data_IF_579519806959
#
_entry.id   IF_579519806959
#
_cell.length_a   1.000
_cell.length_b   1.000
_cell.length_c   1.000
_cell.angle_alpha   90.00
_cell.angle_beta   90.00
_cell.angle_gamma   90.00
#
_symmetry.space_group_name_H-M   'P 1'
#
loop_
_entity.id
_entity.type
_entity.pdbx_description
1 polymer ?
#
# COMPACT_ATOMS: atom_id res chain seq x y z
N UNK A 1 -6.43 -1.93 -11.12
CA UNK A 1 -7.93 -1.79 -10.11
C UNK A 1 -7.09 -1.91 -8.41
N UNK A 2 -6.53 -2.60 -8.63
CA UNK A 2 -6.52 -3.39 -6.89
C UNK A 2 -5.52 -2.37 -6.20
N UNK A 3 -3.94 -1.88 -6.88
CA UNK A 3 -3.48 -0.95 -5.94
C UNK A 3 -3.97 0.19 -5.39
N UNK A 4 -5.14 1.00 -6.36
CA UNK A 4 -5.73 2.13 -5.73
C UNK A 4 -6.96 1.79 -4.61
N UNK A 5 -7.20 0.91 -4.39
CA UNK A 5 -7.91 0.70 -3.36
C UNK A 5 -6.98 -0.12 -2.30
N UNK A 6 -6.21 -0.69 -2.21
CA UNK A 6 -4.94 -0.37 -1.27
C UNK A 6 -4.49 0.69 -0.69
N UNK A 7 -4.40 1.66 -1.17
CA UNK A 7 -3.81 2.90 -1.01
C UNK A 7 -4.93 3.68 -0.28
N UNK A 8 -6.20 3.41 -0.88
CA UNK A 8 -7.04 4.35 -0.48
C UNK A 8 -7.43 3.64 0.92
N UNK A 9 -7.18 2.17 1.14
CA UNK A 9 -7.70 1.40 2.28
C UNK A 9 -6.58 1.98 3.29
N UNK A 10 -5.35 2.16 2.85
CA UNK A 10 -4.32 2.81 4.40
C UNK A 10 -4.77 3.86 3.97
N UNK A 11 -4.80 4.84 3.22
CA UNK A 11 -4.97 6.39 3.78
C UNK A 11 -6.54 6.38 4.24
N UNK A 12 -7.26 5.61 4.39
CA UNK A 12 -8.67 5.87 5.41
C UNK A 12 -8.73 5.46 6.97
N UNK A 13 -7.73 4.19 6.65
CA UNK A 13 -7.12 4.15 8.04
C UNK A 13 -6.24 5.03 9.07
N UNK A 14 -5.26 5.31 8.19
CA UNK A 14 -4.07 6.49 8.67
C UNK A 14 -5.20 7.44 8.93
N UNK A 15 -5.93 8.14 8.54
CA UNK A 15 -7.34 9.90 8.36
C UNK A 15 -7.59 9.17 9.83
N UNK A 16 -8.26 8.19 9.80
CA UNK A 16 -9.57 7.15 11.04
C UNK A 16 -8.48 7.26 12.58
N UNK A 17 -7.12 6.59 12.09
CA UNK A 17 -6.01 6.58 13.20
C UNK A 17 -5.80 8.11 13.80
N UNK A 18 -6.16 9.53 13.05
CA UNK A 18 -5.61 10.59 13.69
C UNK A 18 -6.90 10.80 13.91
N UNK A 19 -7.89 10.95 13.65
CA UNK A 19 -9.28 11.05 14.21
C UNK A 19 -9.70 10.75 15.64
N UNK A 20 -9.09 9.17 15.87
CA UNK A 20 -9.29 8.60 17.27
C UNK A 20 -7.92 9.50 18.09
N UNK A 21 -6.97 9.90 17.40
CA UNK A 21 -5.54 10.22 18.27
C UNK A 21 -6.32 11.82 18.83
N UNK A 22 -6.83 12.05 17.96
CA UNK A 22 -7.45 13.94 18.55
C UNK A 22 -8.62 13.66 19.34
N UNK A 23 -9.62 13.06 19.03
CA UNK A 23 -10.35 12.28 19.88
C UNK A 23 -9.89 11.89 21.49
N UNK A 24 -8.82 10.69 21.22
CA UNK A 24 -8.65 10.10 23.13
C UNK A 24 -8.06 11.60 23.42
N UNK A 25 -6.68 12.33 22.71
CA UNK A 25 -6.09 13.59 23.14
C UNK A 25 -7.35 14.00 24.01
N UNK A 26 -8.51 14.79 23.29
CA UNK A 26 -9.56 16.33 23.76
C UNK A 26 -9.86 14.87 24.91
N UNK A 27 -10.41 13.46 24.71
CA UNK A 27 -11.14 13.32 26.78
C UNK A 27 -10.29 13.27 27.42
N UNK A 28 -8.93 13.26 27.15
CA UNK A 28 -8.13 13.29 28.40
C UNK A 28 -7.97 15.08 29.01
N UNK A 29 -8.39 16.21 27.77
CA UNK A 29 -7.99 17.18 28.41
C UNK A 29 -9.25 17.62 29.28
N UNK A 30 -10.46 17.18 28.91
CA UNK A 30 -11.84 17.71 29.44
C UNK A 30 -12.50 16.89 30.52
N UNK A 31 -11.45 15.15 30.71
CA UNK A 31 -11.84 14.53 32.19
C UNK A 31 -11.73 15.51 33.42
N UNK A 32 -11.04 16.22 33.56
CA UNK A 32 -11.27 17.37 34.95
C UNK A 32 -10.56 15.82 35.76
N UNK A 33 -11.43 15.79 36.94
CA UNK A 33 -11.37 15.05 38.34
C UNK A 33 -12.19 13.56 37.67
N UNK A 34 -12.68 12.98 36.37
CA UNK A 34 -13.46 11.96 36.47
C UNK A 34 -12.13 11.01 35.53
N UNK A 35 -11.83 10.13 36.27
CA UNK A 35 -10.88 9.49 36.24
C UNK A 35 -11.50 8.20 35.31
N UNK A 36 -12.72 7.98 35.43
CA UNK A 36 -13.10 6.94 33.38
C UNK A 36 -12.96 7.52 32.65
N UNK A 37 -13.22 8.80 32.44
CA UNK A 37 -12.84 9.71 31.10
C UNK A 37 -11.20 9.60 30.74
N UNK A 38 -10.57 10.21 31.83
CA UNK A 38 -9.31 9.62 31.49
C UNK A 38 -8.63 8.58 30.89
N UNK A 39 -8.98 7.48 31.98
CA UNK A 39 -8.83 6.21 31.13
C UNK A 39 -9.44 5.73 29.67
N UNK A 40 -10.43 5.97 29.52
CA UNK A 40 -10.85 5.81 28.21
C UNK A 40 -10.20 6.51 27.15
N UNK A 41 -9.36 7.65 27.51
CA UNK A 41 -9.32 8.97 26.66
C UNK A 41 -7.52 7.79 26.61
N UNK A 42 -7.19 7.74 27.24
CA UNK A 42 -5.72 7.21 27.52
C UNK A 42 -5.82 5.77 26.63
N UNK A 43 -7.10 4.72 26.97
CA UNK A 43 -7.35 3.94 25.83
C UNK A 43 -7.03 4.15 24.21
N UNK A 44 -7.80 4.86 23.89
CA UNK A 44 -8.25 5.77 22.57
C UNK A 44 -6.57 6.30 21.76
N UNK A 45 -6.27 6.97 22.66
CA UNK A 45 -4.85 7.29 22.20
C UNK A 45 -4.07 5.70 22.13
N UNK A 46 -3.95 4.91 22.68
CA UNK A 46 -2.77 4.13 22.54
C UNK A 46 -3.44 3.25 21.37
N UNK A 47 -5.14 3.07 21.46
CA UNK A 47 -5.13 2.38 20.05
C UNK A 47 -4.74 2.95 18.91
N UNK A 48 -5.10 4.80 18.35
CA UNK A 48 -4.91 5.16 17.72
C UNK A 48 -3.71 5.43 17.16
N UNK A 49 -2.67 5.17 18.18
CA UNK A 49 -1.34 5.32 17.89
C UNK A 49 -0.68 3.84 17.51
N UNK A 50 -1.25 2.41 18.13
CA UNK A 50 -0.92 0.93 17.46
C UNK A 50 -1.21 1.30 15.95
N UNK A 51 -2.42 1.79 15.72
CA UNK A 51 -3.40 1.65 14.43
C UNK A 51 -2.51 2.43 13.21
N UNK A 52 -2.11 3.61 13.66
CA UNK A 52 -0.85 4.53 12.86
C UNK A 52 0.75 3.87 12.50
N UNK A 53 1.00 3.22 13.62
CA UNK A 53 2.39 2.00 13.59
C UNK A 53 1.98 1.52 12.26
N UNK A 54 0.89 0.47 12.56
CA UNK A 54 0.55 -0.56 12.02
C UNK A 54 0.25 -0.26 10.41
N UNK A 55 -0.37 0.95 9.80
CA UNK A 55 -0.40 1.68 8.72
C UNK A 55 1.17 2.45 7.98
N UNK A 56 1.48 2.75 8.72
CA UNK A 56 2.93 3.05 8.42
C UNK A 56 3.65 1.85 8.35
N UNK A 57 3.86 0.58 8.88
CA UNK A 57 4.57 -0.38 8.63
C UNK A 57 3.99 -0.93 7.18
N UNK A 58 2.42 -0.71 6.84
CA UNK A 58 1.91 -1.24 5.53
C UNK A 58 2.71 -0.61 4.95
N UNK A 59 2.93 0.62 4.88
CA UNK A 59 2.83 1.65 3.65
C UNK A 59 4.83 1.36 3.66
N UNK A 60 5.21 0.97 3.89
CA UNK A 60 7.01 1.12 4.12
C UNK A 60 6.81 -0.60 3.77
N UNK A 61 6.55 -1.55 3.81
CA UNK A 61 6.25 -3.04 3.42
C UNK A 61 5.89 -3.16 1.90
N UNK A 62 4.51 -2.35 1.10
CA UNK A 62 4.92 -1.67 0.05
C UNK A 62 5.57 -1.03 -0.46
N UNK A 63 6.48 0.09 -0.63
CA UNK A 63 7.42 0.34 -1.06
C UNK A 63 8.54 -0.83 -1.08
N UNK A 64 8.71 -1.25 -0.15
CA UNK A 64 9.76 -2.31 -0.22
C UNK A 64 9.23 -3.68 -1.43
N UNK A 65 8.26 -4.11 -1.20
CA UNK A 65 7.90 -4.91 -2.27
C UNK A 65 7.68 -4.01 -3.74
N UNK A 66 7.34 -2.94 -3.99
CA UNK A 66 7.01 -2.11 -5.29
C UNK A 66 8.55 -2.22 -5.59
N UNK A 67 9.63 -1.70 -4.96
CA UNK A 67 10.98 -1.50 -5.00
C UNK A 67 11.14 -3.00 -5.47
N UNK A 68 11.61 -3.90 -5.06
CA UNK A 68 12.23 -5.62 -4.80
C UNK A 68 11.72 -5.95 -6.20
N UNK A 69 9.78 -5.82 -6.89
CA UNK A 69 9.43 -6.00 -7.75
C UNK A 69 9.85 -4.84 -9.16
N UNK A 70 10.52 -4.12 -9.08
CA UNK A 70 10.77 -3.45 -10.01
C UNK A 70 9.92 -2.78 -10.95
N UNK A 71 8.32 -2.88 -10.29
CA UNK A 71 7.38 -2.33 -10.96
C UNK A 71 6.72 -0.71 -11.26
N UNK A 72 7.18 -0.86 -12.24
CA UNK A 72 6.97 0.51 -12.67
C UNK A 72 6.02 1.49 -12.95
N UNK A 73 6.62 2.84 -12.13
CA UNK A 73 5.20 4.15 -11.52
C UNK A 73 5.06 4.24 -9.99
N UNK A 74 6.06 3.84 -9.49
CA UNK A 74 6.15 4.58 -8.06
C UNK A 74 6.71 5.68 -7.24
N UNK A 75 7.90 6.01 -9.04
CA UNK A 75 8.53 7.10 -8.36
C UNK A 75 7.45 8.30 -8.15
N UNK A 76 7.79 9.23 -7.25
CA UNK A 76 6.93 10.39 -6.94
C UNK A 76 8.20 11.05 -7.85
N UNK A 77 7.34 11.60 -8.99
CA UNK A 77 7.87 12.63 -10.59
C UNK A 77 7.40 14.15 -9.50
N UNK A 78 8.35 14.38 -8.82
CA UNK A 78 7.84 16.11 -8.71
C UNK A 78 8.11 17.00 -10.16
N UNK A 79 7.06 17.50 -10.01
CA UNK A 79 6.25 18.38 -11.27
C UNK A 79 6.93 19.55 -10.83
N UNK A 80 8.31 19.67 -11.39
CA UNK A 80 8.46 21.44 -11.52
C UNK A 80 7.95 21.58 -12.51
N UNK A 81 7.29 22.81 -12.59
CA UNK A 81 6.61 23.74 -13.45
C UNK A 81 7.66 25.18 -13.99
N UNK A 82 7.95 24.36 -14.99
CA UNK A 82 9.23 25.41 -16.13
C UNK A 82 8.06 26.31 -16.41
N UNK A 83 8.45 27.65 -16.63
CA UNK A 83 7.25 28.33 -17.29
C UNK A 83 8.00 28.53 -18.52
N UNK A 84 6.92 29.01 -19.62
CA UNK A 84 6.90 28.44 -21.07
C UNK A 84 8.02 29.90 -21.34
N UNK A 85 9.06 29.68 -22.16
CA UNK A 85 9.36 30.49 -23.35
C UNK A 85 9.88 29.47 -24.32
N UNK A 86 9.25 29.85 -25.90
CA UNK A 86 9.61 28.67 -26.42
C UNK A 86 8.89 27.43 -26.97
N UNK A 87 7.71 27.22 -27.94
CA UNK A 87 7.03 26.05 -28.86
C UNK A 87 8.12 25.54 -29.16
N UNK A 88 8.30 24.23 -28.13
CA UNK A 88 9.18 23.22 -28.66
C UNK A 88 8.50 22.34 -29.35
N UNK A 89 8.92 22.53 -30.53
CA UNK A 89 8.33 21.12 -31.66
C UNK A 89 8.75 19.85 -31.13
N UNK A 90 7.38 19.25 -31.46
CA UNK A 90 6.85 17.60 -30.62
C UNK A 90 6.45 17.04 -31.61
N UNK A 91 6.71 15.87 -32.06
CA UNK A 91 6.45 14.46 -32.42
C UNK A 91 5.94 13.05 -32.26
N UNK A 92 4.92 12.73 -32.73
CA UNK A 92 4.36 11.41 -32.71
C UNK A 92 5.04 10.31 -32.30
N UNK A 93 4.77 9.76 -31.08
CA UNK A 93 5.37 8.36 -30.68
C UNK A 93 4.23 7.88 -30.41
N UNK A 94 4.21 6.92 -30.77
CA UNK A 94 2.71 5.85 -30.88
C UNK A 94 2.80 4.49 -31.11
N UNK A 95 1.77 3.29 -30.44
CA UNK A 95 2.21 1.84 -30.90
C UNK A 95 0.66 1.25 -30.16
N UNK A 96 1.38 -0.12 -30.62
CA UNK A 96 0.05 -0.90 -29.74
C UNK A 96 0.97 -1.80 -28.76
N UNK A 97 -0.04 -2.15 -27.48
CA UNK A 97 0.72 -2.94 -26.41
C UNK A 97 -0.35 -4.17 -26.61
N UNK A 98 0.52 -5.53 -26.64
CA UNK A 98 0.21 -6.82 -26.74
C UNK A 98 0.74 -7.65 -26.20
N UNK A 99 -0.19 -9.06 -25.54
CA UNK A 99 0.02 -10.48 -25.40
C UNK A 99 1.00 -11.16 -26.00
N UNK A 100 1.69 -12.20 -25.25
CA UNK A 100 2.16 -13.51 -26.11
C UNK A 100 0.96 -13.88 -26.82
N UNK A 101 0.63 -14.28 -28.12
CA UNK A 101 -0.78 -14.70 -28.73
C UNK A 101 -1.35 -13.28 -29.76
N UNK A 102 -1.07 -12.35 -29.39
CA UNK A 102 -1.36 -11.17 -30.73
C UNK A 102 -2.85 -10.57 -29.67
N UNK A 103 -3.17 -10.68 -28.24
CA UNK A 103 -3.86 -10.54 -27.05
C UNK A 103 -3.67 -9.05 -27.09
N UNK A 104 -4.86 -7.91 -27.14
CA UNK A 104 -4.86 -6.76 -26.77
C UNK A 104 -4.52 -6.30 -25.34
N UNK A 105 -3.80 -5.35 -24.77
CA UNK A 105 -4.01 -5.42 -23.44
C UNK A 105 -3.95 -3.79 -22.86
N UNK A 106 -5.60 -3.76 -22.91
CA UNK A 106 -5.91 -2.28 -22.61
C UNK A 106 -5.55 -1.81 -21.19
N UNK A 107 -5.46 -1.29 -20.77
CA UNK A 107 -5.49 -0.28 -18.97
C UNK A 107 -3.11 -0.61 -19.01
N UNK A 108 -2.88 -1.50 -20.04
CA UNK A 108 -1.21 -1.46 -19.63
C UNK A 108 -0.78 -0.26 -19.23
N UNK A 109 0.37 -0.21 -18.85
CA UNK A 109 0.75 1.61 -18.47
C UNK A 109 2.31 1.60 -19.49
N UNK A 110 2.53 2.57 -20.20
CA UNK A 110 3.89 2.73 -20.57
C UNK A 110 4.29 4.12 -20.33
N UNK A 111 5.46 3.74 -19.65
CA UNK A 111 6.27 5.13 -19.62
C UNK A 111 7.37 5.10 -20.60
N UNK A 112 7.17 6.95 -21.40
CA UNK A 112 8.50 7.25 -21.95
C UNK A 112 9.63 7.71 -21.19
N UNK A 113 10.82 7.42 -21.88
CA UNK A 113 12.13 7.85 -21.29
C UNK A 113 12.93 8.53 -22.01
N UNK A 114 13.53 9.39 -21.73
CA UNK A 114 14.66 10.68 -22.71
C UNK A 114 16.27 10.29 -21.95
N UNK A 115 16.81 10.19 -23.25
CA UNK A 115 18.19 10.46 -22.64
C UNK A 115 18.55 11.56 -22.41
N UNK A 116 19.17 12.04 -21.29
CA UNK A 116 19.76 13.58 -21.33
C UNK A 116 21.14 12.92 -20.57
N UNK A 117 22.31 13.40 -21.36
CA UNK A 117 23.66 13.91 -21.24
C UNK A 117 24.12 12.12 -20.55
N UNK A 118 23.77 10.75 -21.43
CA UNK A 118 23.93 9.97 -21.47
C UNK A 118 23.27 9.15 -20.85
N UNK A 119 22.08 9.93 -19.79
CA UNK A 119 21.56 8.71 -18.70
C UNK A 119 19.80 8.98 -18.65
N UNK A 120 19.48 8.32 -18.37
CA UNK A 120 18.08 7.67 -18.65
C UNK A 120 16.99 8.60 -17.92
N UNK A 121 16.13 9.33 -18.10
CA UNK A 121 15.43 10.08 -17.15
C UNK A 121 13.85 9.72 -17.70
N UNK A 122 12.67 9.83 -16.55
CA UNK A 122 11.34 9.84 -17.47
C UNK A 122 11.10 10.80 -17.71
N UNK A 123 10.50 10.83 -19.44
CA UNK A 123 10.04 12.19 -20.00
C UNK A 123 9.35 12.72 -19.40
N UNK A 124 9.11 14.36 -18.84
CA UNK A 124 8.49 15.17 -18.00
C UNK A 124 6.95 15.85 -19.42
N UNK A 125 6.44 14.58 -19.35
CA UNK A 125 5.50 15.02 -20.13
C UNK A 125 4.58 16.27 -19.65
N UNK A 126 4.09 16.67 -18.55
CA UNK A 126 3.96 17.67 -17.59
C UNK A 126 4.26 19.02 -18.25
N UNK A 127 6.05 18.76 -18.42
CA UNK A 127 6.53 20.57 -19.00
C UNK A 127 5.72 20.66 -20.57
N UNK A 128 5.67 19.06 -21.31
CA UNK A 128 5.65 19.41 -22.93
C UNK A 128 4.32 19.45 -22.80
N UNK A 129 3.26 19.93 -22.61
CA UNK A 129 1.83 20.32 -22.89
C UNK A 129 0.60 19.54 -21.76
N UNK A 130 0.91 19.41 -20.48
CA UNK A 130 0.45 18.93 -19.79
C UNK A 130 0.28 16.83 -20.38
N UNK A 131 0.85 16.51 -20.92
CA UNK A 131 0.77 15.26 -21.32
C UNK A 131 0.84 14.26 -19.71
N UNK A 132 0.72 12.86 -20.03
CA UNK A 132 0.67 12.09 -19.24
C UNK A 132 1.40 11.06 -19.43
N UNK A 133 2.37 10.75 -18.32
CA UNK A 133 3.61 9.84 -18.43
C UNK A 133 3.77 9.56 -16.62
N UNK A 134 2.99 8.14 -16.52
CA UNK A 134 2.97 7.18 -16.83
C UNK A 134 1.95 7.26 -18.12
N UNK A 135 1.40 6.85 -19.46
CA UNK A 135 0.13 6.69 -20.59
C UNK A 135 -0.15 5.39 -19.98
N UNK A 136 -1.84 5.65 -19.52
CA UNK A 136 -2.40 4.62 -19.43
C UNK A 136 -3.32 3.70 -20.96
N UNK A 137 -2.55 2.93 -21.57
CA UNK A 137 -3.22 2.06 -22.69
C UNK A 137 -4.95 2.24 -22.76
N UNK A 138 -5.17 2.80 -24.11
CA UNK A 138 -6.83 2.74 -24.43
C UNK A 138 -7.36 1.45 -24.65
N UNK A 139 -8.77 1.37 -24.81
CA UNK A 139 -9.40 -0.37 -24.95
C UNK A 139 -8.56 -1.04 -26.11
N UNK A 140 -8.13 -0.23 -27.05
CA UNK A 140 -7.71 -0.98 -28.10
C UNK A 140 -6.31 -0.96 -27.84
N UNK A 141 -5.88 -1.13 -26.90
CA UNK A 141 -4.23 -1.34 -27.27
C UNK A 141 -3.18 -0.04 -27.17
N UNK A 142 -3.71 0.82 -27.46
CA UNK A 142 -3.04 2.06 -28.30
C UNK A 142 -2.22 3.14 -27.03
N UNK A 143 -0.90 3.26 -27.25
CA UNK A 143 -0.69 4.85 -26.46
C UNK A 143 0.00 5.59 -27.54
N UNK A 144 0.02 6.59 -27.18
CA UNK A 144 0.40 8.10 -27.62
C UNK A 144 1.00 9.06 -26.93
N UNK A 145 2.26 8.95 -27.06
CA UNK A 145 3.22 10.50 -26.72
C UNK A 145 3.80 11.90 -27.55
N UNK A 146 3.57 12.84 -27.52
CA UNK A 146 4.13 13.61 -28.56
C UNK A 146 5.66 14.51 -27.57
N UNK A 147 6.77 13.82 -27.79
CA UNK A 147 8.36 13.97 -27.25
C UNK A 147 8.92 14.72 -28.34
N UNK A 148 9.97 15.95 -28.13
CA UNK A 148 10.66 16.99 -29.01
C UNK A 148 12.00 15.89 -29.22
N UNK A 149 12.65 16.54 -30.21
CA UNK A 149 13.79 15.86 -30.80
C UNK A 149 14.39 15.28 -29.32
N UNK A 150 14.92 13.94 -29.71
CA UNK A 150 16.03 13.34 -28.64
C UNK A 150 15.93 11.72 -29.21
N UNK A 151 16.55 11.26 -27.89
CA UNK A 151 16.85 9.43 -27.75
C UNK A 151 15.65 9.11 -26.52
N UNK A 152 15.04 8.29 -27.08
CA UNK A 152 13.90 7.53 -26.19
C UNK A 152 14.43 5.96 -26.32
N UNK A 153 13.31 5.68 -24.89
CA UNK A 153 12.72 4.16 -24.85
C UNK A 153 11.48 4.38 -24.26
N UNK A 154 10.75 3.40 -24.67
CA UNK A 154 9.26 3.00 -23.74
C UNK A 154 9.60 1.78 -22.82
N UNK A 155 8.93 1.91 -22.23
CA UNK A 155 8.65 0.53 -20.94
C UNK A 155 6.56 0.29 -20.48
N UNK A 156 6.55 -1.11 -21.08
CA UNK A 156 5.04 -1.08 -20.96
C UNK A 156 4.92 -2.15 -19.77
N UNK A 157 4.23 -1.60 -18.91
CA UNK A 157 3.92 -2.78 -17.77
C UNK A 157 2.30 -3.17 -17.60
N UNK A 158 2.24 -4.42 -16.90
CA UNK A 158 0.93 -4.55 -16.93
C UNK A 158 0.55 -5.75 -15.54
N UNK A 159 -0.28 -5.59 -15.05
CA UNK A 159 -0.29 -6.40 -14.34
C UNK A 159 -0.68 -7.99 -14.86
N UNK A 160 0.26 -9.01 -13.65
CA UNK A 160 -0.12 -10.48 -14.34
C UNK A 160 0.92 -10.73 -15.84
N UNK A 161 2.14 -9.52 -16.15
CA UNK A 161 2.56 -9.29 -17.42
C UNK A 161 4.14 -9.27 -16.72
N UNK A 162 4.94 -9.48 -17.24
CA UNK A 162 6.21 -9.08 -17.40
C UNK A 162 6.42 -7.77 -17.91
N UNK A 163 7.17 -6.94 -17.84
CA UNK A 163 7.73 -5.77 -18.41
C UNK A 163 7.83 -5.49 -19.43
N UNK A 164 7.92 -5.28 -20.33
CA UNK A 164 9.05 -5.51 -21.69
C UNK A 164 9.38 -4.03 -21.80
N UNK A 165 10.93 -3.70 -21.93
CA UNK A 165 10.97 -2.39 -22.48
C UNK A 165 11.64 -2.45 -24.22
N UNK A 166 11.16 -1.06 -25.07
CA UNK A 166 11.57 -0.78 -26.24
C UNK A 166 13.59 -0.90 -26.64
N UNK A 167 13.71 -0.97 -27.64
CA UNK A 167 15.04 -0.96 -28.42
C UNK A 167 15.03 1.00 -28.22
N UNK A 168 16.03 1.86 -28.02
CA UNK A 168 16.20 3.45 -28.00
C UNK A 168 16.19 3.27 -29.29
N UNK A 169 15.35 5.07 -29.33
CA UNK A 169 14.92 5.10 -30.91
C UNK A 169 15.55 6.59 -30.74
N UNK A 170 15.61 7.56 -31.98
CA UNK A 170 15.37 8.93 -31.91
C UNK A 170 14.33 9.18 -33.16
N UNK A 171 13.89 10.55 -32.16
CA UNK A 171 13.11 10.97 -33.13
C UNK A 171 13.61 12.36 -33.26
N UNK A 172 13.22 12.53 -34.76
CA UNK A 172 13.69 13.69 -35.42
C UNK A 172 13.05 13.52 -36.73
N UNK A 173 12.10 15.25 -36.41
CA UNK A 173 11.41 15.26 -37.77
C UNK A 173 10.10 14.34 -37.66
N UNK A 174 9.95 13.70 -37.36
CA UNK A 174 9.45 12.15 -37.97
C UNK A 174 8.44 11.37 -37.22
N UNK A 175 6.99 10.94 -37.01
CA UNK A 175 5.88 9.93 -36.10
C UNK A 175 7.15 9.07 -35.98
N UNK A 176 6.99 8.41 -34.59
CA UNK A 176 7.83 6.95 -34.66
C UNK A 176 6.85 6.21 -33.93
N UNK A 177 6.61 4.57 -34.33
CA UNK A 177 5.83 3.34 -34.02
C UNK A 177 6.33 2.32 -33.17
N UNK A 178 6.18 2.11 -31.79
CA UNK A 178 6.86 1.49 -31.38
C UNK A 178 5.21 0.38 -30.72
N UNK A 179 5.83 -0.62 -31.30
CA UNK A 179 4.93 -1.80 -30.58
C UNK A 179 5.82 -2.57 -29.59
N UNK A 180 5.05 -2.82 -28.05
CA UNK A 180 5.63 -3.90 -27.50
C UNK A 180 4.41 -5.15 -27.29
N UNK A 181 5.14 -5.77 -26.86
CA UNK A 181 4.53 -7.64 -26.22
C UNK A 181 4.90 -7.87 -25.30
N UNK A 182 4.27 -7.87 -24.29
CA UNK A 182 4.12 -8.49 -22.86
C UNK A 182 4.24 -10.11 -22.49
N UNK A 183 5.34 -10.34 -21.87
CA UNK A 183 4.77 -11.89 -21.53
C UNK A 183 4.20 -12.13 -20.58
N UNK A 184 2.82 -13.11 -20.12
CA UNK A 184 3.03 -13.47 -19.29
C UNK A 184 3.44 -13.89 -17.90
N UNK A 185 3.67 -13.27 -17.22
CA UNK A 185 4.04 -13.35 -16.09
C UNK A 185 3.67 -14.61 -15.27
N UNK A 186 4.81 -15.60 -15.21
CA UNK A 186 4.02 -17.06 -14.40
C UNK A 186 3.55 -16.84 -13.06
N UNK A 187 2.16 -17.32 -13.31
CA UNK A 187 1.34 -16.83 -11.92
C UNK A 187 1.73 -17.30 -10.67
N UNK A 188 2.84 -18.42 -10.40
CA UNK A 188 3.59 -18.97 -9.56
C UNK A 188 4.03 -17.96 -8.48
N UNK A 189 4.16 -17.22 -8.88
CA UNK A 189 4.60 -15.80 -7.94
C UNK A 189 3.61 -15.64 -6.95
N UNK A 190 2.34 -15.01 -7.61
CA UNK A 190 1.29 -14.65 -7.11
C UNK A 190 0.41 -16.00 -6.60
N UNK A 191 0.44 -17.09 -6.66
CA UNK A 191 0.55 -17.93 -6.32
C UNK A 191 1.31 -18.48 -4.66
N UNK A 192 2.39 -18.40 -5.07
CA UNK A 192 3.40 -18.09 -4.00
C UNK A 192 3.04 -17.22 -2.81
N UNK A 193 2.80 -15.69 -3.22
CA UNK A 193 2.49 -14.66 -2.39
C UNK A 193 0.93 -14.91 -1.85
N UNK A 194 -0.42 -15.43 -2.50
CA UNK A 194 -1.64 -15.55 -1.52
C UNK A 194 -1.47 -16.99 -0.72
N UNK A 195 -0.82 -17.78 -1.04
CA UNK A 195 -0.33 -18.59 0.09
C UNK A 195 0.34 -18.32 0.84
N UNK A 196 1.44 -17.30 0.92
CA UNK A 196 2.04 -16.92 2.29
C UNK A 196 1.03 -15.90 2.78
N UNK A 197 0.28 -15.20 2.42
CA UNK A 197 -0.53 -14.44 2.81
C UNK A 197 -1.84 -15.37 3.75
N UNK A 198 -2.47 -16.42 2.88
CA UNK A 198 -2.87 -17.50 3.73
C UNK A 198 -2.50 -18.16 5.06
N UNK A 199 -1.02 -18.33 4.81
CA UNK A 199 -0.85 -18.99 6.52
C UNK A 199 -0.67 -18.10 7.35
N UNK A 200 -0.30 -16.81 7.11
CA UNK A 200 0.12 -15.73 8.11
C UNK A 200 -1.42 -15.60 8.21
N UNK A 201 -2.29 -15.09 7.60
CA UNK A 201 -3.60 -14.61 8.71
C UNK A 201 -4.28 -15.86 8.72
N UNK A 202 -3.82 -17.54 8.28
CA UNK A 202 -4.64 -18.55 9.31
C UNK A 202 -3.66 -18.29 10.54
N UNK A 203 -2.13 -18.05 10.81
CA UNK A 203 -0.88 -18.16 11.98
C UNK A 203 -2.07 -16.99 13.01
N UNK A 204 -1.93 -15.92 12.56
CA UNK A 204 -2.23 -14.77 13.54
C UNK A 204 -3.97 -15.12 13.85
N UNK A 205 -4.56 -15.71 13.09
CA UNK A 205 -6.01 -16.31 13.79
C UNK A 205 -5.93 -17.05 14.68
N UNK A 206 -4.98 -18.04 14.44
CA UNK A 206 -4.40 -19.56 15.20
C UNK A 206 -4.05 -18.46 16.66
N UNK A 207 -3.39 -17.97 16.59
CA UNK A 207 -2.81 -17.09 18.19
C UNK A 207 -3.66 -16.60 18.74
N UNK A 208 -4.75 -15.97 17.75
CA UNK A 208 -5.74 -15.04 18.68
C UNK A 208 -6.50 -16.02 19.86
N UNK A 209 -6.99 -16.88 18.82
CA UNK A 209 -8.43 -17.73 19.38
C UNK A 209 -7.44 -18.17 20.61
N UNK A 210 -6.43 -18.87 20.65
CA UNK A 210 -5.31 -19.97 21.35
C UNK A 210 -5.01 -18.82 22.80
N UNK A 211 -4.53 -17.36 22.48
CA UNK A 211 -4.95 -16.14 23.28
C UNK A 211 -5.94 -15.86 23.68
N UNK A 212 -7.25 -15.83 23.40
CA UNK A 212 -8.22 -15.81 24.04
C UNK A 212 -8.89 -17.22 24.75
N UNK A 213 -8.67 -18.24 24.78
CA UNK A 213 -9.14 -19.71 25.85
C UNK A 213 -7.98 -19.73 26.62
N UNK A 214 -6.82 -19.34 26.68
CA UNK A 214 -5.58 -19.12 27.69
C UNK A 214 -5.99 -17.94 28.61
N UNK A 215 -6.41 -16.84 28.17
CA UNK A 215 -6.79 -16.04 28.78
C UNK A 215 -8.45 -16.17 29.87
N UNK A 216 -9.38 -16.95 29.32
CA UNK A 216 -10.26 -17.64 29.97
C UNK A 216 -10.23 -18.38 30.80
N UNK A 217 -9.54 -19.52 30.75
CA UNK A 217 -8.79 -20.38 31.42
C UNK A 217 -8.39 -19.59 32.77
N UNK A 218 -7.40 -18.71 32.19
CA UNK A 218 -7.05 -17.63 33.82
C UNK A 218 -7.94 -17.32 34.41
N UNK A 219 -8.96 -16.70 33.88
CA UNK A 219 -10.49 -15.96 34.75
C UNK A 219 -10.69 -16.60 35.87
N UNK A 220 -10.67 -18.28 35.22
CA UNK A 220 -11.35 -18.93 36.15
C UNK A 220 -10.69 -19.65 37.35
N UNK A 221 -9.80 -20.02 37.10
CA UNK A 221 -8.39 -20.40 37.57
C UNK A 221 -8.56 -19.20 38.99
N UNK A 222 -8.64 -17.95 38.60
CA UNK A 222 -8.50 -17.15 39.65
C UNK A 222 -9.66 -16.88 40.28
N UNK A 223 -11.07 -17.23 39.62
CA UNK A 223 -12.17 -17.24 40.61
C UNK A 223 -12.14 -18.64 41.47
N UNK A 224 -11.85 -19.67 40.95
CA UNK A 224 -11.99 -20.71 41.71
C UNK A 224 -10.92 -21.01 42.87
N UNK A 225 -9.44 -20.26 42.79
CA UNK A 225 -8.64 -19.30 43.96
C UNK A 225 -9.54 -18.85 45.32
N UNK A 226 -9.54 -18.12 44.62
CA UNK A 226 -10.60 -16.50 45.36
C UNK A 226 -11.93 -17.40 46.23
N UNK A 227 -12.78 -18.32 45.55
CA UNK A 227 -13.84 -19.36 45.79
C UNK A 227 -13.62 -20.10 47.35
N UNK A 228 -12.04 -20.88 47.15
CA UNK A 228 -11.63 -21.95 48.45
C UNK A 228 -10.35 -20.63 49.28
N UNK A 229 -10.37 -19.86 48.60
CA UNK A 229 -9.87 -18.63 49.90
C UNK A 229 -10.73 -18.35 51.11
N UNK A 230 -12.14 -18.24 50.36
CA UNK A 230 -13.26 -17.71 51.43
C UNK A 230 -13.71 -18.35 52.15
N UNK A 231 -13.73 -19.73 51.58
CA UNK A 231 -13.93 -21.28 52.22
C UNK A 231 -13.47 -21.30 53.33
N UNK A 232 -12.00 -21.21 53.06
CA UNK A 232 -10.91 -20.98 54.27
C UNK A 232 -11.15 -19.96 55.39
N UNK A 233 -11.39 -18.88 55.17
CA UNK A 233 -11.59 -18.02 55.92
C UNK A 233 -12.72 -18.12 57.09
N UNK A 234 -13.61 -18.54 56.03
CA UNK A 234 -15.17 -18.93 56.79
C UNK A 234 -15.09 -19.71 58.09
N UNK A 235 -14.15 -20.98 57.74
CA UNK A 235 -14.01 -22.38 58.54
C UNK A 235 -13.49 -21.93 59.79
N UNK A 236 -12.53 -20.21 59.53
CA UNK A 236 -11.23 -20.62 60.54
C UNK A 236 -12.64 -19.30 61.33
N UNK A 237 -13.44 -18.99 61.16
CA UNK A 237 -13.97 -18.08 61.74
C UNK A 237 -15.35 -19.15 63.02
N UNK A 238 -15.60 -19.74 62.36
CA UNK A 238 -16.48 -20.68 62.64
C UNK A 238 -15.97 -21.74 64.07
N UNK A 239 -14.63 -21.68 63.78
CA UNK A 239 -13.85 -22.36 64.57
C UNK A 239 -12.93 -21.87 66.01
N UNK A 240 -13.50 -20.36 66.50
CA UNK A 240 -12.98 -19.31 67.43
C UNK A 240 -14.00 -19.06 68.00
N UNK A 241 -15.37 -19.23 67.71
CA UNK A 241 -16.70 -19.33 68.27
C UNK A 241 -16.84 -19.92 69.40
N UNK A 242 -15.96 -21.37 70.12
CA UNK A 242 -16.68 -22.04 71.15
C UNK A 242 -16.28 -21.66 72.53
N UNK A 243 -16.88 -20.84 72.62
CA UNK A 243 -16.86 -20.43 74.63
C UNK A 243 -17.81 -19.05 74.50
N UNK A 244 -19.26 -18.98 74.56
CA UNK A 244 -20.21 -18.42 75.28
C UNK A 244 -21.01 -19.13 75.71
#
# INVERSE_FOLDING_TARGET
MGIFVVNMGIITGAVAGLIMLLYGGMLIIMAGDDTAKAENGRKAVMWSVLGLIVAASLFTVMQFVTTLLNVPGFGYVGTAYAAQEDAVQTYQVFGTIRGVGDDILPGAKVVLYQQVDGQWFVWDGQSQGNQRNPYEVDVFGHYQFFAPEGTYYTVASKFGYHSAQSDSFVVNGAPIKQNLTLETASSIWVYILYFGIMLFVGSVSYFTIVGVVRWRKRVELKRYAQGKLRENTSRTKSTQDPLQ
#
